data_IF_005825975417
#
_entry.id   IF_005825975417
#
_cell.length_a   1.000
_cell.length_b   1.000
_cell.length_c   1.000
_cell.angle_alpha   90.00
_cell.angle_beta   90.00
_cell.angle_gamma   90.00
#
_symmetry.space_group_name_H-M   'P 1'
#
loop_
_entity.id
_entity.type
_entity.pdbx_description
1 polymer ?
#
# COMPACT_ATOMS: atom_id res chain seq x y z
N UNK A 1 -0.32 -9.30 4.40
CA UNK A 1 -0.82 -8.64 5.20
C UNK A 1 -2.86 -8.30 4.96
N UNK A 2 -3.57 -7.66 5.32
CA UNK A 2 -5.08 -7.59 5.54
C UNK A 2 -4.64 -6.36 6.23
N UNK A 3 -6.19 -5.77 5.57
CA UNK A 3 -6.98 -4.46 5.97
C UNK A 3 -8.29 -4.41 5.80
N UNK A 4 -8.77 -4.10 6.94
CA UNK A 4 -10.05 -4.18 7.57
C UNK A 4 -10.66 -2.42 7.54
N UNK A 5 -11.51 -2.20 7.62
CA UNK A 5 -12.11 -0.56 7.36
C UNK A 5 -13.47 -0.88 7.74
N UNK A 6 -14.40 -1.60 8.56
CA UNK A 6 -15.71 -1.86 9.00
C UNK A 6 -16.22 0.05 9.41
N UNK A 7 -15.69 0.38 9.57
CA UNK A 7 -16.14 1.88 9.98
C UNK A 7 -15.98 3.08 9.20
N UNK A 8 -15.59 2.23 8.09
CA UNK A 8 -15.85 3.23 6.29
C UNK A 8 -16.68 2.34 5.22
N UNK A 9 -17.09 1.56 6.37
CA UNK A 9 -18.01 0.36 4.83
C UNK A 9 -17.29 0.10 3.90
N UNK A 10 -15.70 -0.60 4.58
CA UNK A 10 -15.54 -1.14 4.08
C UNK A 10 -14.59 -2.57 4.81
N UNK A 11 -15.44 -3.73 4.69
CA UNK A 11 -15.08 -5.07 5.24
C UNK A 11 -13.60 -5.24 5.28
N UNK A 12 -13.61 -5.76 3.64
CA UNK A 12 -11.62 -5.38 3.49
C UNK A 12 -11.03 -5.21 2.24
N UNK A 13 -10.23 -4.73 2.34
CA UNK A 13 -9.45 -3.83 1.34
C UNK A 13 -8.67 -5.00 0.65
N UNK A 14 -8.40 -5.53 -0.64
CA UNK A 14 -8.14 -5.97 -1.39
C UNK A 14 -6.36 -5.72 -1.43
N UNK A 15 -6.00 -4.59 -1.36
CA UNK A 15 -4.88 -3.75 -1.76
C UNK A 15 -4.72 -2.19 -1.12
N UNK A 16 -3.98 -2.15 -0.22
CA UNK A 16 -4.52 -0.63 0.42
C UNK A 16 -3.35 0.08 0.21
N UNK A 17 -2.79 1.08 -0.42
CA UNK A 17 -2.10 1.23 -0.72
C UNK A 17 -1.62 2.78 0.12
N UNK A 18 -2.48 3.34 1.06
CA UNK A 18 -1.95 3.95 2.32
C UNK A 18 -1.14 3.03 3.78
N UNK A 19 -2.29 2.08 3.49
CA UNK A 19 -1.77 1.38 4.58
C UNK A 19 -0.29 0.80 4.19
N UNK A 20 0.08 0.23 3.24
CA UNK A 20 1.49 0.13 2.96
C UNK A 20 2.62 1.16 2.89
N UNK A 21 2.55 2.71 2.71
CA UNK A 21 3.18 3.32 2.97
C UNK A 21 3.21 3.66 4.30
N UNK A 22 1.89 3.58 5.32
CA UNK A 22 2.10 3.57 6.53
C UNK A 22 3.05 2.61 7.09
N UNK A 23 3.03 1.26 6.55
CA UNK A 23 4.03 0.01 7.08
C UNK A 23 5.36 0.51 6.62
N UNK A 24 6.23 0.78 5.87
CA UNK A 24 7.05 1.64 5.75
C UNK A 24 7.62 2.83 6.82
N UNK A 25 6.78 3.02 6.80
CA UNK A 25 7.10 4.69 8.10
C UNK A 25 7.15 3.58 9.65
N UNK A 26 6.60 2.91 9.55
CA UNK A 26 6.47 1.82 11.06
C UNK A 26 7.92 1.19 10.99
N UNK A 27 8.13 0.71 9.80
CA UNK A 27 9.11 -0.25 9.93
C UNK A 27 10.61 0.68 10.28
N UNK A 28 10.55 1.51 9.54
CA UNK A 28 11.80 2.34 10.13
C UNK A 28 11.64 3.09 11.88
N UNK A 29 10.05 3.58 11.95
CA UNK A 29 10.25 3.96 13.27
C UNK A 29 10.72 2.78 14.57
N UNK A 30 10.34 1.30 13.72
CA UNK A 30 10.50 0.38 14.71
C UNK A 30 12.11 -0.58 14.80
N UNK A 31 12.87 0.20 14.22
CA UNK A 31 14.33 -0.07 13.48
C UNK A 31 14.26 -1.44 12.77
N UNK A 32 13.21 -1.86 11.74
CA UNK A 32 13.31 -2.76 11.19
C UNK A 32 13.70 -3.07 9.95
N UNK A 33 13.77 -1.23 9.39
CA UNK A 33 14.28 -0.92 8.34
C UNK A 33 15.79 -0.15 8.45
N UNK A 34 17.19 0.09 7.49
CA UNK A 34 18.10 0.59 7.63
C UNK A 34 17.83 1.90 7.83
N UNK A 35 18.40 2.75 9.06
CA UNK A 35 18.08 3.98 9.44
C UNK A 35 18.40 4.57 8.45
N UNK A 36 19.04 4.34 7.18
CA UNK A 36 19.56 5.57 6.35
C UNK A 36 19.25 5.19 4.89
N UNK A 37 18.89 5.16 3.65
CA UNK A 37 18.86 5.05 2.29
C UNK A 37 17.33 4.50 1.72
N UNK A 38 17.91 3.99 1.03
CA UNK A 38 16.55 3.41 0.23
C UNK A 38 16.45 1.84 0.77
N UNK A 39 14.96 1.36 0.97
CA UNK A 39 14.68 0.13 0.80
C UNK A 39 13.46 -0.42 0.05
N UNK A 40 13.55 -1.60 -0.36
CA UNK A 40 12.23 -2.03 -0.87
C UNK A 40 11.67 -3.46 -0.30
N UNK A 41 10.57 -3.11 -0.57
CA UNK A 41 9.39 -4.54 -0.26
C UNK A 41 8.52 -4.64 -1.29
N UNK A 42 8.47 -5.70 -0.78
CA UNK A 42 7.02 -6.29 -1.48
C UNK A 42 5.76 -6.72 -0.71
N UNK A 43 4.76 -5.99 -0.33
CA UNK A 43 3.98 -6.65 0.27
C UNK A 43 2.69 -7.64 -0.65
N UNK A 44 2.22 -8.70 0.00
CA UNK A 44 1.00 -9.27 -0.37
C UNK A 44 -0.35 -8.90 0.23
N UNK A 45 -1.33 -9.07 -0.54
CA UNK A 45 -2.50 -8.60 -0.27
C UNK A 45 -3.32 -9.13 -0.53
N UNK A 46 -4.58 -9.54 0.12
CA UNK A 46 -6.33 -9.80 -0.27
C UNK A 46 -6.42 -11.23 -1.09
N UNK A 47 -5.38 -11.74 -1.03
CA UNK A 47 -5.34 -12.68 -1.30
C UNK A 47 -6.57 -14.11 -0.90
N UNK A 48 -6.68 -13.55 0.86
CA UNK A 48 -7.82 -14.62 1.60
C UNK A 48 -9.13 -14.47 1.32
N UNK A 49 -9.36 -13.35 0.29
CA UNK A 49 -11.11 -11.98 -0.47
C UNK A 49 -11.29 -12.49 -1.73
N UNK A 50 -10.16 -13.48 -2.14
CA UNK A 50 -9.54 -13.99 -3.77
C UNK A 50 -9.31 -12.87 -4.40
N UNK A 51 -8.90 -11.70 -4.50
CA UNK A 51 -8.09 -10.37 -4.85
C UNK A 51 -7.03 -10.39 -4.67
N UNK A 52 -5.59 -11.40 -4.73
CA UNK A 52 -5.00 -11.26 -4.54
C UNK A 52 -4.09 -9.90 -5.12
N UNK A 53 -3.19 -9.49 -4.68
CA UNK A 53 -2.35 -8.21 -5.25
C UNK A 53 -1.02 -8.26 -4.48
N UNK A 54 -0.43 -7.72 -5.22
CA UNK A 54 1.16 -7.16 -5.47
C UNK A 54 1.40 -5.86 -5.46
N UNK A 55 2.03 -4.86 -4.00
CA UNK A 55 2.25 -4.09 -3.75
C UNK A 55 4.16 -3.63 -3.85
N UNK A 56 4.52 -2.30 -4.33
CA UNK A 56 5.56 -2.54 -4.42
C UNK A 56 6.36 -0.99 -3.18
N UNK A 57 6.35 -1.67 -2.55
CA UNK A 57 6.64 -0.27 -1.24
C UNK A 57 7.99 0.15 -1.31
N UNK A 58 8.46 1.23 -1.79
CA UNK A 58 9.67 1.82 -1.25
C UNK A 58 10.12 2.85 -0.06
N UNK A 59 11.19 2.72 0.47
CA UNK A 59 11.27 3.73 1.84
C UNK A 59 12.61 4.00 1.91
N UNK A 60 12.13 5.72 1.74
CA UNK A 60 13.86 6.48 1.95
C UNK A 60 14.11 6.98 3.45
N UNK A 61 14.52 6.62 4.19
CA UNK A 61 14.83 6.80 5.69
C UNK A 61 16.45 7.70 6.00
N UNK A 62 16.23 8.28 6.63
CA UNK A 62 17.81 9.33 7.23
C UNK A 62 17.33 9.26 8.54
N UNK A 63 18.41 9.66 9.18
CA UNK A 63 18.45 9.52 10.85
C UNK A 63 17.56 8.93 11.80
N UNK A 64 17.40 7.50 10.85
CA UNK A 64 16.40 6.54 11.65
C UNK A 64 14.51 7.05 11.31
N UNK A 65 14.72 7.74 10.78
CA UNK A 65 13.25 8.42 10.25
C UNK A 65 13.21 8.42 8.67
N UNK A 66 11.41 7.68 8.29
CA UNK A 66 11.16 7.98 7.51
C UNK A 66 11.05 8.76 6.40
N UNK A 67 12.33 9.75 5.21
CA UNK A 67 11.45 10.25 5.21
C UNK A 67 10.73 11.13 3.65
N UNK A 68 10.81 9.76 2.92
CA UNK A 68 9.68 9.66 2.00
C UNK A 68 9.09 7.94 1.76
N UNK A 69 8.03 7.51 1.74
CA UNK A 69 7.50 6.08 0.98
C UNK A 69 6.74 6.32 -0.06
N UNK A 70 6.81 5.57 -1.05
CA UNK A 70 5.70 5.59 -2.24
C UNK A 70 5.62 3.74 -2.57
N UNK A 71 4.55 3.75 -2.70
CA UNK A 71 3.81 2.59 -3.33
C UNK A 71 3.65 2.50 -4.95
N UNK A 72 3.84 1.19 -5.37
CA UNK A 72 3.46 1.29 -6.53
C UNK A 72 2.80 -0.50 -6.84
N UNK A 73 2.47 -0.30 -8.08
CA UNK A 73 2.07 -1.52 -8.34
C UNK A 73 1.75 -2.02 -9.89
N UNK A 74 1.61 -2.76 -10.72
CA UNK A 74 0.89 -3.25 -11.67
C UNK A 74 -0.81 -3.03 -11.82
N UNK A 75 -1.19 -2.70 -12.77
CA UNK A 75 -2.77 -2.33 -12.82
C UNK A 75 -2.93 -3.31 -14.27
N UNK A 76 -4.19 -4.42 -14.45
CA UNK A 76 -4.68 -4.43 -15.76
C UNK A 76 -6.07 -3.95 -15.95
N UNK A 77 -6.07 -3.00 -17.26
CA UNK A 77 -7.28 -2.50 -17.55
C UNK A 77 -8.44 -3.27 -17.95
N UNK A 78 -9.58 -3.60 -16.85
CA UNK A 78 -10.57 -4.46 -17.29
C UNK A 78 -11.91 -4.00 -18.06
N UNK A 79 -12.14 -2.59 -18.04
CA UNK A 79 -13.31 -2.41 -18.85
C UNK A 79 -12.79 -1.03 -19.16
N UNK A 80 -13.81 -0.27 -19.86
CA UNK A 80 -13.67 1.03 -19.97
C UNK A 80 -15.11 1.56 -20.41
N UNK A 81 -15.32 2.96 -20.02
CA UNK A 81 -16.66 3.84 -20.49
C UNK A 81 -16.77 4.92 -20.44
N UNK A 82 -17.95 5.74 -20.35
CA UNK A 82 -18.06 7.25 -20.56
C UNK A 82 -19.28 7.33 -19.88
N UNK A 83 -19.16 8.16 -18.90
CA UNK A 83 -20.55 8.52 -17.60
C UNK A 83 -20.79 9.63 -18.26
N UNK A 84 -22.13 9.83 -18.72
CA UNK A 84 -23.20 11.09 -18.59
C UNK A 84 -23.58 11.47 -17.62
N UNK A 85 -23.20 12.71 -16.37
CA UNK A 85 -24.01 13.02 -15.71
C UNK A 85 -25.25 13.31 -15.56
N UNK A 86 -26.39 13.36 -15.15
CA UNK A 86 -27.62 13.43 -15.05
C UNK A 86 -28.30 14.62 -15.55
N UNK A 87 -29.38 15.28 -15.92
CA UNK A 87 -29.68 16.79 -16.02
C UNK A 87 -29.64 18.02 -14.98
#
# INVERSE_FOLDING_TARGET
VRMFGPGIDVDEDPATGSAAVGLGVWLVDRGRLPADGRSELTISQGAEIGRPSRLELTVEASAGAAIRTSVGGRVVPIAHGQITPPP
#
